data_IF_023364200389
#
_entry.id   IF_023364200389
#
_cell.length_a   1.000
_cell.length_b   1.000
_cell.length_c   1.000
_cell.angle_alpha   90.00
_cell.angle_beta   90.00
_cell.angle_gamma   90.00
#
_symmetry.space_group_name_H-M   'P 1'
#
loop_
_entity.id
_entity.type
_entity.pdbx_description
1 polymer ?
#
# COMPACT_ATOMS: atom_id res chain seq x y z
N UNK A 1 38.52 -2.31 34.17
CA UNK A 1 38.24 -2.36 35.60
C UNK A 1 36.70 -2.19 36.04
N UNK A 2 36.15 -0.70 35.28
CA UNK A 2 35.20 -0.05 35.45
C UNK A 2 33.82 -0.70 34.65
N UNK A 3 34.03 -1.87 33.38
CA UNK A 3 32.88 -2.40 33.06
C UNK A 3 32.00 -3.42 33.93
N UNK A 4 33.24 -4.21 34.60
CA UNK A 4 32.91 -5.12 36.01
C UNK A 4 31.62 -4.74 36.83
N UNK A 5 31.91 -3.66 37.07
CA UNK A 5 30.97 -2.82 38.28
C UNK A 5 29.58 -2.43 37.77
N UNK A 6 29.45 -1.94 36.58
CA UNK A 6 28.08 -1.99 36.22
C UNK A 6 27.38 -3.26 35.85
N UNK A 7 27.94 -4.06 35.34
CA UNK A 7 27.43 -5.26 34.92
C UNK A 7 27.14 -6.14 35.98
N UNK A 8 27.88 -6.52 37.07
CA UNK A 8 27.30 -6.96 38.52
C UNK A 8 26.21 -6.15 39.53
N UNK A 9 26.54 -4.71 39.10
CA UNK A 9 25.41 -4.03 39.32
C UNK A 9 23.85 -4.30 38.90
N UNK A 10 24.15 -4.14 37.00
CA UNK A 10 22.72 -4.51 36.71
C UNK A 10 22.23 -5.77 36.87
N UNK A 11 23.09 -7.03 36.75
CA UNK A 11 22.48 -8.13 37.04
C UNK A 11 21.95 -8.25 38.62
N UNK A 12 22.20 -7.93 39.91
CA UNK A 12 21.66 -7.76 41.15
C UNK A 12 20.19 -6.78 40.87
N UNK A 13 20.22 -5.65 40.41
CA UNK A 13 18.98 -4.81 40.05
C UNK A 13 17.98 -5.72 39.41
N UNK A 14 18.17 -6.66 38.38
CA UNK A 14 17.55 -7.08 37.57
C UNK A 14 17.07 -8.45 38.64
N UNK A 15 18.10 -9.36 39.07
CA UNK A 15 17.45 -10.32 40.10
C UNK A 15 16.33 -9.44 41.02
N UNK A 16 16.84 -8.02 41.47
CA UNK A 16 15.67 -7.80 42.68
C UNK A 16 14.42 -7.42 41.93
N UNK A 17 14.45 -6.83 40.87
CA UNK A 17 13.20 -6.54 39.74
C UNK A 17 12.26 -7.36 39.82
N UNK A 18 13.14 -8.82 39.38
CA UNK A 18 12.37 -9.95 38.88
C UNK A 18 11.97 -10.89 40.32
N UNK A 19 12.31 -10.49 41.59
CA UNK A 19 12.18 -10.93 42.47
C UNK A 19 10.38 -10.30 42.65
N UNK A 20 10.45 -8.50 42.85
CA UNK A 20 9.51 -8.00 42.79
C UNK A 20 8.19 -8.36 42.21
N UNK A 21 8.37 -8.45 40.83
CA UNK A 21 7.53 -8.62 39.79
C UNK A 21 7.00 -10.13 39.77
N UNK A 22 7.60 -11.20 40.32
CA UNK A 22 6.88 -12.13 40.48
C UNK A 22 5.41 -12.34 40.95
N UNK A 23 4.96 -11.59 41.44
CA UNK A 23 3.52 -11.32 41.65
C UNK A 23 2.68 -10.61 41.15
N UNK A 24 3.09 -9.55 40.41
CA UNK A 24 2.30 -8.64 40.11
C UNK A 24 1.65 -8.74 38.84
N UNK A 25 0.59 -8.48 38.19
CA UNK A 25 -0.94 -8.17 37.40
C UNK A 25 -0.11 -7.51 36.28
N UNK A 26 -0.47 -8.20 34.85
CA UNK A 26 0.34 -7.72 33.56
C UNK A 26 -0.11 -6.00 33.50
N UNK A 27 -1.12 -5.73 34.47
CA UNK A 27 -1.79 -3.89 34.30
C UNK A 27 -0.32 -3.20 35.38
N UNK A 28 -0.35 -3.88 36.39
CA UNK A 28 0.54 -3.21 37.32
C UNK A 28 2.30 -3.23 36.61
N UNK A 29 2.78 -4.65 36.29
CA UNK A 29 3.93 -4.90 35.40
C UNK A 29 3.48 -3.44 34.45
N UNK A 30 3.06 -3.11 33.82
CA UNK A 30 2.92 -2.21 32.55
C UNK A 30 3.09 -0.62 33.07
N UNK A 31 2.32 -0.10 34.18
CA UNK A 31 2.75 0.68 35.39
C UNK A 31 4.09 0.90 35.62
N UNK A 32 4.74 -0.32 36.18
CA UNK A 32 6.20 -0.14 36.58
C UNK A 32 6.95 0.22 35.58
N UNK A 33 6.42 -0.54 34.59
CA UNK A 33 7.85 -0.03 33.11
C UNK A 33 7.77 1.63 32.78
N UNK A 34 6.54 1.88 32.98
CA UNK A 34 6.22 3.49 32.86
C UNK A 34 7.36 4.35 33.57
N UNK A 35 6.89 3.73 34.49
CA UNK A 35 7.53 4.53 36.14
C UNK A 35 8.85 4.08 36.05
N UNK A 36 9.49 3.30 35.71
CA UNK A 36 11.53 2.97 35.40
C UNK A 36 11.71 3.52 34.46
N UNK A 37 11.16 3.48 33.39
CA UNK A 37 11.68 4.37 32.05
C UNK A 37 11.89 5.39 32.22
N UNK A 38 11.17 6.25 33.11
CA UNK A 38 11.12 7.61 33.36
C UNK A 38 12.41 8.08 34.36
N UNK A 39 12.68 6.94 35.29
CA UNK A 39 13.56 7.12 36.76
C UNK A 39 14.97 7.27 36.09
N UNK A 40 15.02 8.30 36.92
CA UNK A 40 16.81 8.97 36.19
C UNK A 40 17.85 8.09 37.13
N UNK A 41 17.42 7.04 38.66
CA UNK A 41 17.93 6.29 38.99
C UNK A 41 18.44 5.12 38.48
N UNK A 42 17.17 4.68 37.08
CA UNK A 42 17.09 3.50 36.47
C UNK A 42 18.45 4.38 35.45
N UNK A 43 17.90 5.00 34.78
CA UNK A 43 19.11 5.02 33.77
C UNK A 43 20.80 5.08 34.71
N UNK A 44 20.70 5.07 35.69
CA UNK A 44 22.40 4.80 36.27
C UNK A 44 22.75 3.47 36.15
N UNK A 45 22.15 2.57 36.41
CA UNK A 45 22.56 1.17 36.31
C UNK A 45 22.24 0.42 34.81
N UNK A 46 21.24 0.78 33.73
CA UNK A 46 21.20 0.16 32.42
C UNK A 46 20.60 1.42 31.50
N UNK A 47 20.71 0.84 30.41
CA UNK A 47 20.01 1.96 29.04
C UNK A 47 18.99 1.32 29.09
N UNK A 48 18.35 2.29 28.44
CA UNK A 48 16.70 1.93 27.85
C UNK A 48 16.21 0.90 27.19
N UNK A 49 17.19 0.22 26.22
CA UNK A 49 17.16 -1.04 25.36
C UNK A 49 17.28 -1.65 26.82
N UNK A 50 17.85 -2.00 27.52
CA UNK A 50 18.55 -3.29 28.77
C UNK A 50 16.93 -3.55 29.45
N UNK A 51 16.32 -2.27 29.57
CA UNK A 51 15.19 -2.27 30.55
C UNK A 51 14.22 -2.86 29.82
N UNK A 52 13.89 -1.91 28.39
CA UNK A 52 13.06 -2.59 27.69
C UNK A 52 12.86 -4.14 27.35
N UNK A 53 14.19 -5.03 27.30
CA UNK A 53 14.71 -6.47 27.28
C UNK A 53 14.10 -6.84 28.39
N UNK A 54 14.24 -6.44 29.72
CA UNK A 54 14.02 -7.48 30.73
C UNK A 54 12.36 -7.10 31.05
N UNK A 55 11.51 -5.94 31.04
CA UNK A 55 10.48 -5.85 30.90
C UNK A 55 9.65 -6.96 29.76
N UNK A 56 10.42 -6.86 28.46
CA UNK A 56 9.86 -7.88 27.83
C UNK A 56 9.78 -9.23 28.26
N UNK A 57 10.94 -9.77 28.80
CA UNK A 57 11.11 -10.88 29.46
C UNK A 57 10.27 -11.24 30.75
N UNK A 58 9.71 -9.78 31.70
CA UNK A 58 9.06 -10.05 32.60
C UNK A 58 7.56 -10.38 32.34
N UNK A 59 7.00 -9.42 31.35
CA UNK A 59 6.22 -9.47 30.58
C UNK A 59 5.46 -11.00 29.85
N UNK A 60 6.31 -11.25 29.44
CA UNK A 60 6.39 -12.17 28.39
C UNK A 60 5.76 -13.72 29.88
N UNK A 61 6.81 -13.68 30.67
CA UNK A 61 6.07 -14.68 31.72
C UNK A 61 4.74 -14.49 32.47
N UNK A 62 4.88 -13.24 32.58
CA UNK A 62 3.33 -12.73 33.18
C UNK A 62 2.27 -13.22 32.47
N UNK A 63 2.32 -13.02 31.28
CA UNK A 63 1.02 -13.86 29.88
C UNK A 63 1.10 -15.12 30.25
N UNK A 64 2.24 -15.92 30.25
CA UNK A 64 2.35 -17.33 30.24
C UNK A 64 1.49 -18.02 31.63
N UNK A 65 1.43 -16.91 32.59
CA UNK A 65 0.86 -17.39 33.46
C UNK A 65 -0.55 -17.04 33.74
N UNK A 66 -1.05 -15.74 32.47
CA UNK A 66 -2.52 -15.68 32.89
C UNK A 66 -3.18 -16.45 32.08
N UNK A 67 -2.79 -17.43 31.37
CA UNK A 67 -3.38 -18.49 30.69
C UNK A 67 -3.96 -18.27 29.31
N UNK A 68 -4.10 -19.17 28.44
CA UNK A 68 -4.38 -18.88 26.69
C UNK A 68 -6.16 -18.69 26.93
N UNK A 69 -7.03 -18.49 27.86
CA UNK A 69 -8.00 -18.47 27.69
C UNK A 69 -8.56 -16.71 28.19
N UNK A 70 -7.66 -16.52 29.15
CA UNK A 70 -7.73 -14.69 29.86
C UNK A 70 -7.13 -14.33 28.74
N UNK A 71 -5.93 -14.62 28.43
CA UNK A 71 -5.26 -14.09 27.06
C UNK A 71 -5.73 -14.05 25.71
N UNK A 72 -6.57 -14.93 25.51
CA UNK A 72 -7.66 -14.91 24.15
C UNK A 72 -9.07 -13.92 24.37
N UNK A 73 -9.43 -13.93 25.42
CA UNK A 73 -10.48 -12.80 26.08
C UNK A 73 -10.01 -11.52 25.94
N UNK A 74 -9.35 -11.20 26.47
CA UNK A 74 -8.15 -10.00 26.03
C UNK A 74 -7.99 -9.43 24.80
N UNK A 75 -7.32 -10.20 24.17
CA UNK A 75 -7.16 -10.39 22.82
C UNK A 75 -8.36 -9.77 22.05
N UNK A 76 -9.27 -10.65 21.90
CA UNK A 76 -10.35 -10.42 21.66
C UNK A 76 -10.89 -8.93 21.67
N UNK A 77 -10.62 -8.24 23.15
CA UNK A 77 -11.23 -7.13 23.52
C UNK A 77 -10.15 -5.53 22.81
N UNK A 78 -9.29 -6.07 22.34
CA UNK A 78 -7.71 -5.57 22.08
C UNK A 78 -7.03 -4.95 23.14
N UNK A 79 -6.66 -5.82 24.17
CA UNK A 79 -5.88 -6.07 25.17
C UNK A 79 -6.56 -4.52 26.22
N UNK A 80 -7.85 -3.85 25.93
CA UNK A 80 -8.04 -3.26 26.52
C UNK A 80 -8.14 -3.54 28.59
N UNK A 81 -8.92 -4.60 28.87
CA UNK A 81 -8.79 -4.50 29.91
C UNK A 81 -7.41 -5.15 30.81
N UNK A 82 -6.30 -4.93 30.01
CA UNK A 82 -4.69 -5.26 30.79
C UNK A 82 -4.17 -4.07 30.99
N UNK A 83 -4.87 -3.08 30.01
CA UNK A 83 -3.97 -2.04 29.95
C UNK A 83 -3.67 -0.86 31.38
N UNK A 84 -3.32 -0.27 32.03
CA UNK A 84 -3.36 0.98 32.52
C UNK A 84 -4.29 2.39 32.00
N UNK A 85 -4.54 2.94 32.79
CA UNK A 85 -4.75 4.35 32.12
C UNK A 85 -3.90 5.17 31.68
N UNK A 86 -3.88 6.00 30.30
CA UNK A 86 -2.48 6.80 30.48
C UNK A 86 -3.12 7.18 29.28
N UNK A 87 -2.29 8.06 28.33
CA UNK A 87 -2.18 8.63 27.39
C UNK A 87 -2.58 7.91 26.25
N UNK A 88 -3.34 8.10 25.00
CA UNK A 88 -3.71 7.56 23.60
C UNK A 88 -1.96 6.51 23.60
N UNK A 89 -1.16 7.49 23.00
CA UNK A 89 -0.13 6.77 22.93
C UNK A 89 0.35 5.78 23.48
N UNK A 90 0.67 5.78 25.34
CA UNK A 90 0.88 4.75 25.92
C UNK A 90 0.20 3.77 25.65
N UNK A 91 -0.82 3.57 25.29
CA UNK A 91 -1.84 2.63 25.31
C UNK A 91 -1.58 2.00 24.09
N UNK A 92 -1.43 3.07 23.38
CA UNK A 92 -1.34 2.35 21.83
C UNK A 92 0.25 1.20 21.60
N UNK A 93 0.90 1.86 22.17
CA UNK A 93 2.48 0.98 22.34
C UNK A 93 2.36 0.05 22.77
N UNK A 94 1.77 0.07 24.63
CA UNK A 94 1.70 -1.06 25.18
C UNK A 94 0.76 -2.36 24.70
N UNK A 95 -0.50 -2.02 23.64
CA UNK A 95 -1.09 -3.20 23.38
C UNK A 95 -0.04 -3.24 22.34
N UNK A 96 0.37 -3.03 21.11
CA UNK A 96 1.64 -3.42 20.30
C UNK A 96 2.26 -4.40 20.99
N UNK A 97 2.93 -3.87 22.04
CA UNK A 97 3.54 -4.87 22.41
C UNK A 97 2.97 -5.88 23.04
N UNK A 98 1.78 -6.01 23.91
CA UNK A 98 0.67 -6.93 24.39
C UNK A 98 0.78 -8.15 23.34
N UNK A 99 0.30 -7.62 22.44
CA UNK A 99 -0.23 -8.49 21.26
C UNK A 99 1.27 -9.60 20.57
N UNK A 100 2.04 -8.61 20.37
CA UNK A 100 3.30 -9.44 20.10
C UNK A 100 4.11 -10.22 21.03
N UNK A 101 3.62 -9.73 21.84
CA UNK A 101 3.92 -11.03 23.23
C UNK A 101 2.97 -11.86 22.84
N UNK A 102 2.17 -11.78 23.06
CA UNK A 102 0.86 -12.76 23.47
C UNK A 102 0.56 -13.90 22.00
N UNK A 103 0.98 -13.30 20.48
CA UNK A 103 0.87 -14.34 19.70
C UNK A 103 1.69 -15.34 20.23
N UNK A 104 2.39 -16.08 20.58
CA UNK A 104 3.08 -17.21 20.93
C UNK A 104 2.34 -17.75 21.81
N UNK A 105 1.33 -17.19 22.57
CA UNK A 105 0.83 -17.96 23.60
C UNK A 105 -0.96 -18.39 22.88
N UNK A 106 -1.47 -17.40 22.13
CA UNK A 106 -2.52 -17.29 21.25
C UNK A 106 -2.36 -18.58 20.46
N UNK A 107 -3.35 -19.71 20.50
CA UNK A 107 -3.86 -20.36 19.68
C UNK A 107 -3.37 -19.63 18.09
N UNK A 108 -2.56 -19.76 17.16
CA UNK A 108 -2.47 -19.78 15.86
C UNK A 108 -3.68 -19.88 15.26
N UNK A 109 -4.66 -19.07 14.92
CA UNK A 109 -5.88 -19.69 13.74
C UNK A 109 -5.14 -20.81 13.25
N UNK A 110 -5.70 -21.77 13.30
CA UNK A 110 -5.22 -23.11 12.33
C UNK A 110 -5.62 -22.44 11.69
N UNK A 111 -4.60 -22.06 10.26
CA UNK A 111 -5.18 -21.27 9.10
C UNK A 111 -6.27 -22.43 8.59
N UNK A 112 -7.51 -21.26 8.65
CA UNK A 112 -8.71 -21.92 8.13
C UNK A 112 -7.90 -22.78 6.41
N UNK A 113 -8.40 -23.98 6.06
CA UNK A 113 -8.62 -24.22 5.18
C UNK A 113 -9.20 -23.25 4.20
N UNK A 114 -8.75 -22.22 3.70
CA UNK A 114 -9.53 -21.53 2.87
C UNK A 114 -9.23 -22.53 1.52
N UNK A 115 -10.63 -23.48 1.80
CA UNK A 115 -10.83 -24.15 0.42
C UNK A 115 -10.35 -22.78 -0.60
N UNK A 116 -9.28 -22.42 -0.77
CA UNK A 116 -9.38 -22.10 -2.30
C UNK A 116 -9.99 -22.89 -2.93
N UNK A 117 -10.83 -22.94 -3.04
CA UNK A 117 -11.66 -23.42 -4.67
C UNK A 117 -10.48 -23.18 -5.73
N UNK A 118 -10.19 -24.14 -6.19
CA UNK A 118 -9.41 -23.43 -7.26
C UNK A 118 -10.25 -22.82 -7.87
N UNK A 119 -10.04 -21.25 -8.09
CA UNK A 119 -10.40 -19.82 -8.96
C UNK A 119 -11.38 -20.62 -9.32
N UNK A 120 -12.86 -20.57 -9.45
CA UNK A 120 -13.83 -21.40 -10.10
C UNK A 120 -13.35 -20.63 -11.74
N UNK A 121 -13.14 -22.09 -12.94
CA UNK A 121 -12.29 -21.83 -13.74
C UNK A 121 -13.48 -20.23 -14.21
N UNK A 122 -12.62 -19.59 -14.69
CA UNK A 122 -13.32 -18.04 -14.28
C UNK A 122 -14.52 -17.96 -14.23
N UNK A 123 -15.73 -17.81 -14.02
CA UNK A 123 -17.15 -17.41 -14.20
C UNK A 123 -16.50 -16.65 -15.30
N UNK A 124 -17.50 -17.15 -16.69
CA UNK A 124 -17.79 -15.51 -17.37
C UNK A 124 -18.29 -14.76 -16.95
N UNK A 125 -17.69 -13.99 -16.20
CA UNK A 125 -17.57 -12.69 -16.38
C UNK A 125 -17.47 -12.83 -17.81
N UNK A 126 -18.37 -12.73 -18.59
CA UNK A 126 -18.90 -11.92 -18.88
C UNK A 126 -17.84 -10.44 -18.58
N UNK A 127 -17.07 -10.53 -19.47
CA UNK A 127 -16.30 -9.12 -19.31
C UNK A 127 -17.69 -8.45 -19.46
N UNK A 128 -18.01 -7.81 -18.64
CA UNK A 128 -18.96 -6.06 -18.97
C UNK A 128 -18.20 -5.21 -19.59
N UNK A 129 -18.65 -5.70 -21.16
CA UNK A 129 -18.20 -5.15 -22.17
C UNK A 129 -18.97 -3.62 -21.80
N UNK A 130 -18.40 -2.94 -20.64
CA UNK A 130 -19.08 -1.22 -19.84
C UNK A 130 -19.32 -1.19 -21.61
N UNK A 131 -20.52 -1.13 -21.75
CA UNK A 131 -21.36 -0.80 -22.89
C UNK A 131 -20.79 0.09 -24.09
N UNK A 132 -20.79 -0.33 -25.36
CA UNK A 132 -21.05 0.62 -26.55
C UNK A 132 -20.76 2.12 -26.20
N UNK A 133 -19.84 2.76 -26.06
CA UNK A 133 -19.67 4.36 -26.31
C UNK A 133 -20.83 4.76 -26.73
N UNK A 134 -21.89 5.26 -26.05
CA UNK A 134 -22.79 6.11 -26.95
C UNK A 134 -22.55 7.49 -27.08
N UNK A 135 -22.56 8.31 -28.12
CA UNK A 135 -21.74 9.46 -28.33
C UNK A 135 -22.65 10.14 -29.77
N UNK A 136 -22.76 11.47 -29.56
CA UNK A 136 -23.18 12.53 -30.57
C UNK A 136 -22.21 13.26 -30.94
N UNK A 137 -20.96 13.36 -30.28
CA UNK A 137 -19.79 14.32 -30.69
C UNK A 137 -18.39 14.01 -30.47
N UNK A 138 -17.57 13.95 -31.00
CA UNK A 138 -16.17 13.69 -30.85
C UNK A 138 -15.80 14.15 -29.49
N UNK A 139 -16.34 15.35 -29.15
CA UNK A 139 -15.73 15.77 -27.01
C UNK A 139 -16.50 14.64 -26.78
N UNK A 140 -17.82 14.13 -26.31
CA UNK A 140 -18.21 13.20 -25.53
C UNK A 140 -17.79 12.08 -26.04
N UNK A 141 -17.45 11.24 -27.64
CA UNK A 141 -16.24 10.11 -27.34
C UNK A 141 -15.45 10.31 -26.77
N UNK A 142 -14.34 11.50 -27.02
CA UNK A 142 -12.73 12.02 -26.35
C UNK A 142 -12.59 11.65 -25.07
N UNK A 143 -14.12 12.33 -24.34
CA UNK A 143 -14.23 12.62 -22.71
C UNK A 143 -14.68 11.07 -22.10
N UNK A 144 -15.15 10.05 -22.61
CA UNK A 144 -15.83 9.18 -22.57
C UNK A 144 -14.60 8.04 -22.31
N UNK A 145 -13.79 8.26 -23.49
CA UNK A 145 -12.76 7.01 -24.05
C UNK A 145 -11.78 6.93 -23.20
N UNK A 146 -10.87 8.71 -22.76
CA UNK A 146 -10.03 8.87 -22.24
C UNK A 146 -9.82 8.27 -20.55
N UNK A 147 -11.72 9.02 -20.10
CA UNK A 147 -11.94 8.47 -19.09
C UNK A 147 -12.11 6.92 -18.45
N UNK A 148 -12.52 6.31 -19.73
CA UNK A 148 -12.89 5.39 -18.99
C UNK A 148 -11.50 4.55 -19.37
N UNK A 149 -10.36 4.60 -20.33
CA UNK A 149 -9.21 3.80 -20.46
C UNK A 149 -8.48 4.11 -18.79
N UNK A 150 -8.30 5.38 -18.55
CA UNK A 150 -7.83 5.60 -16.96
C UNK A 150 -8.03 4.98 -16.14
N UNK A 151 -9.92 5.05 -15.50
CA UNK A 151 -10.77 4.37 -15.06
C UNK A 151 -10.18 2.66 -14.80
N UNK A 152 -10.43 2.04 -16.05
CA UNK A 152 -10.14 0.45 -15.85
C UNK A 152 -8.78 0.55 -15.60
N UNK A 153 -7.32 1.50 -16.20
CA UNK A 153 -6.16 0.90 -15.77
C UNK A 153 -6.05 0.95 -13.72
N UNK A 154 -6.73 1.75 -13.02
CA UNK A 154 -6.82 2.47 -12.19
C UNK A 154 -7.29 0.94 -11.46
N UNK A 155 -8.54 0.69 -12.12
CA UNK A 155 -9.52 -0.63 -11.41
C UNK A 155 -8.41 -1.68 -11.49
N UNK A 156 -7.49 -1.80 -12.54
CA UNK A 156 -6.67 -2.99 -12.21
C UNK A 156 -5.55 -3.30 -11.22
N UNK A 157 -4.94 -2.38 -11.21
CA UNK A 157 -4.12 -1.97 -9.49
C UNK A 157 -5.01 -1.75 -8.53
N UNK A 158 -6.01 -1.21 -8.34
CA UNK A 158 -6.63 -1.38 -7.06
C UNK A 158 -6.96 -2.07 -6.32
N UNK A 159 -6.54 -2.40 -4.85
CA UNK A 159 -6.38 -3.15 -4.18
C UNK A 159 -7.65 -3.88 -3.83
N UNK A 160 -8.08 -5.17 -3.95
CA UNK A 160 -9.59 -5.81 -3.49
C UNK A 160 -10.31 -5.00 -2.03
N UNK A 161 -11.30 -4.63 -2.09
CA UNK A 161 -11.67 -4.14 -0.53
C UNK A 161 -11.99 -5.26 0.39
N UNK A 162 -11.95 -6.67 0.33
CA UNK A 162 -11.27 -7.23 1.48
C UNK A 162 -9.97 -7.78 1.59
N UNK A 163 -8.98 -7.25 0.64
CA UNK A 163 -7.65 -7.65 1.23
C UNK A 163 -6.80 -6.41 1.62
N UNK A 164 -7.59 -4.93 1.34
CA UNK A 164 -7.51 -3.93 1.91
C UNK A 164 -7.51 -3.96 3.78
N UNK A 165 -8.35 -5.08 4.38
CA UNK A 165 -7.84 -5.55 5.51
C UNK A 165 -6.90 -6.30 5.77
N UNK A 166 -6.33 -6.84 5.43
CA UNK A 166 -4.83 -7.58 5.98
C UNK A 166 -3.54 -6.64 6.85
N UNK A 167 -3.65 -5.62 6.17
CA UNK A 167 -2.85 -4.74 6.72
C UNK A 167 -3.53 -3.11 7.25
N UNK A 168 -4.56 -2.87 7.97
CA UNK A 168 -4.90 -2.27 8.67
C UNK A 168 -4.38 -1.10 8.79
N UNK A 169 -3.22 -1.40 9.65
CA UNK A 169 -2.60 -0.22 10.08
C UNK A 169 -1.68 0.32 8.89
N UNK A 170 -1.65 0.11 7.80
CA UNK A 170 -0.66 1.07 6.52
C UNK A 170 -1.80 1.42 5.68
N UNK A 171 -1.41 2.45 5.67
CA UNK A 171 -2.51 3.34 4.61
C UNK A 171 -2.33 3.09 3.45
N UNK A 172 -3.47 3.00 3.00
CA UNK A 172 -3.44 2.60 1.26
C UNK A 172 -3.13 3.53 0.33
N UNK A 173 -1.85 3.52 -0.31
CA UNK A 173 -1.76 4.37 -1.44
C UNK A 173 -2.63 4.89 -2.06
N UNK A 174 -3.39 6.49 -2.67
CA UNK A 174 -4.48 6.29 -3.39
C UNK A 174 -4.80 5.59 -5.15
N UNK A 175 -3.14 5.53 -5.48
CA UNK A 175 -4.08 4.86 -6.65
C UNK A 175 -4.32 3.31 -6.43
N UNK A 176 -4.03 2.80 -5.16
CA UNK A 176 -4.68 1.45 -5.29
C UNK A 176 -5.86 1.27 -4.12
N UNK A 177 -6.52 2.33 -3.87
CA UNK A 177 -7.83 2.77 -2.89
C UNK A 177 -8.77 2.16 -3.95
N UNK A 178 -10.17 1.81 -3.62
CA UNK A 178 -10.63 1.17 -4.65
C UNK A 178 -11.66 2.02 -5.20
N UNK A 179 -11.58 3.58 -4.64
CA UNK A 179 -12.54 4.48 -5.02
C UNK A 179 -11.69 5.46 -5.67
N UNK A 180 -11.22 5.36 -6.09
CA UNK A 180 -10.01 6.57 -6.67
C UNK A 180 -10.15 6.61 -7.69
N UNK A 181 -10.32 5.47 -8.50
CA UNK A 181 -10.44 5.22 -10.05
C UNK A 181 -11.91 6.38 -10.08
N UNK A 182 -12.85 6.67 -9.63
CA UNK A 182 -14.03 7.15 -9.32
C UNK A 182 -13.98 8.65 -8.96
N UNK A 183 -12.91 9.17 -8.09
CA UNK A 183 -12.45 10.46 -8.16
C UNK A 183 -11.51 10.85 -9.67
N UNK A 184 -10.66 10.46 -9.84
CA UNK A 184 -9.82 10.75 -10.69
C UNK A 184 -10.46 10.61 -12.41
N UNK A 185 -11.34 9.95 -12.69
CA UNK A 185 -12.47 10.47 -13.76
C UNK A 185 -12.91 11.91 -13.64
N UNK A 186 -13.84 12.11 -12.22
CA UNK A 186 -14.58 13.43 -12.11
C UNK A 186 -13.12 14.65 -12.50
N UNK A 187 -11.95 14.27 -11.81
CA UNK A 187 -11.03 15.42 -12.19
C UNK A 187 -10.79 15.48 -13.73
N UNK A 188 -10.71 14.43 -14.18
CA UNK A 188 -9.84 14.73 -15.63
C UNK A 188 -11.47 15.55 -16.42
N UNK A 189 -12.81 14.36 -16.29
CA UNK A 189 -13.85 15.38 -17.05
C UNK A 189 -13.99 16.71 -16.48
N UNK A 190 -13.55 17.00 -15.47
CA UNK A 190 -13.77 18.91 -14.65
C UNK A 190 -12.70 19.36 -15.02
N UNK A 191 -11.48 19.36 -15.30
CA UNK A 191 -10.18 19.91 -15.53
C UNK A 191 -9.30 19.75 -16.14
N UNK A 192 -8.89 18.64 -16.78
CA UNK A 192 -8.18 18.26 -17.75
C UNK A 192 -8.38 17.94 -19.04
N UNK A 193 -8.98 17.10 -19.31
CA UNK A 193 -10.40 17.00 -20.47
C UNK A 193 -10.45 18.39 -21.29
N UNK A 194 -11.48 18.99 -20.47
CA UNK A 194 -11.74 20.52 -21.22
C UNK A 194 -10.47 20.99 -21.73
N UNK A 195 -9.68 21.03 -21.13
CA UNK A 195 -8.13 21.99 -21.46
C UNK A 195 -7.63 21.38 -22.52
N UNK A 196 -7.42 20.31 -22.93
CA UNK A 196 -6.70 19.13 -23.78
C UNK A 196 -7.79 19.36 -25.58
N UNK A 197 -9.08 19.38 -25.14
CA UNK A 197 -9.65 19.37 -26.22
C UNK A 197 -9.67 21.53 -26.91
N UNK A 198 -9.02 22.14 -26.58
CA UNK A 198 -8.89 23.28 -26.76
C UNK A 198 -7.43 23.10 -27.65
N UNK A 199 -6.17 22.31 -27.39
CA UNK A 199 -5.20 22.63 -28.34
C UNK A 199 -5.40 21.94 -29.74
N UNK A 200 -4.74 22.78 -30.46
CA UNK A 200 -4.73 22.92 -32.05
C UNK A 200 -4.65 21.40 -32.31
N UNK A 201 -3.79 20.88 -31.99
CA UNK A 201 -3.05 19.29 -32.36
C UNK A 201 -4.79 18.58 -31.87
N UNK A 202 -5.35 18.52 -30.85
CA UNK A 202 -6.50 18.13 -30.69
C UNK A 202 -8.25 18.15 -31.20
N UNK A 203 -8.11 19.45 -31.83
CA UNK A 203 -8.88 19.76 -32.83
C UNK A 203 -8.85 19.76 -34.46
N UNK A 204 -7.36 19.33 -34.21
CA UNK A 204 -7.21 18.85 -36.01
C UNK A 204 -7.27 17.05 -35.73
N UNK A 205 -7.29 16.62 -34.89
CA UNK A 205 -7.60 15.14 -35.21
C UNK A 205 -8.94 15.53 -34.78
N UNK A 206 -9.52 15.90 -34.20
CA UNK A 206 -11.11 16.35 -34.41
C UNK A 206 -11.24 16.24 -36.20
N UNK A 207 -11.17 17.55 -36.77
CA UNK A 207 -11.68 17.72 -38.15
C UNK A 207 -10.91 16.57 -38.84
N UNK A 208 -9.45 15.63 -38.85
CA UNK A 208 -9.20 14.89 -40.08
C UNK A 208 -9.66 13.74 -40.09
N UNK A 209 -10.83 13.23 -39.70
CA UNK A 209 -11.12 11.78 -39.12
C UNK A 209 -13.06 11.67 -39.06
N UNK A 210 -13.73 10.82 -39.68
CA UNK A 210 -15.25 10.40 -38.99
C UNK A 210 -14.78 9.21 -38.05
N UNK A 211 -15.63 9.87 -36.63
CA UNK A 211 -15.37 9.10 -35.17
C UNK A 211 -16.63 8.19 -34.97
N UNK A 212 -17.70 8.07 -36.06
CA UNK A 212 -18.71 7.83 -36.03
C UNK A 212 -18.55 6.22 -36.20
N UNK A 213 -17.81 5.92 -36.78
CA UNK A 213 -17.21 4.60 -36.99
C UNK A 213 -15.99 3.78 -35.98
N UNK A 214 -16.14 2.51 -35.20
CA UNK A 214 -14.85 2.86 -34.00
C UNK A 214 -14.36 3.66 -33.44
N UNK A 215 -14.62 4.58 -33.26
CA UNK A 215 -13.99 6.20 -32.97
C UNK A 215 -13.49 5.69 -31.81
N UNK A 216 -14.12 5.16 -30.69
CA UNK A 216 -13.16 4.76 -29.08
C UNK A 216 -11.62 3.60 -29.78
N UNK A 217 -11.75 2.74 -30.36
CA UNK A 217 -11.12 1.48 -30.47
C UNK A 217 -9.74 2.34 -31.41
N UNK A 218 -9.97 3.59 -31.90
CA UNK A 218 -8.88 4.31 -32.93
C UNK A 218 -8.25 4.95 -32.30
N UNK A 219 -8.99 6.07 -31.17
CA UNK A 219 -8.84 6.61 -29.94
C UNK A 219 -7.67 5.68 -28.93
N UNK A 220 -8.27 4.39 -28.70
CA UNK A 220 -7.30 3.89 -28.02
C UNK A 220 -6.50 3.07 -28.26
N UNK A 221 -6.23 2.81 -29.74
CA UNK A 221 -5.02 2.66 -30.80
C UNK A 221 -4.12 3.86 -30.79
N UNK A 222 -4.34 5.06 -30.97
CA UNK A 222 -3.50 6.45 -31.38
C UNK A 222 -3.19 6.43 -29.58
N UNK A 223 -3.76 6.66 -28.49
CA UNK A 223 -2.70 6.54 -27.17
C UNK A 223 -1.57 5.44 -26.96
N UNK A 224 -1.88 4.24 -27.45
CA UNK A 224 -1.18 2.97 -27.69
C UNK A 224 0.13 2.80 -28.30
N UNK A 225 -0.15 3.87 -29.66
CA UNK A 225 1.05 3.84 -30.92
C UNK A 225 2.20 4.42 -30.32
N UNK A 226 2.48 4.94 -29.02
CA UNK A 226 3.83 5.62 -28.90
C UNK A 226 3.90 6.67 -28.45
N UNK A 227 4.86 7.29 -28.33
CA UNK A 227 5.21 8.44 -27.92
C UNK A 227 5.28 9.58 -28.92
N UNK A 228 5.96 9.09 -30.31
CA UNK A 228 6.43 9.58 -31.72
C UNK A 228 5.30 10.45 -31.99
N UNK A 229 5.15 11.53 -32.17
CA UNK A 229 3.70 12.14 -32.98
C UNK A 229 2.38 12.05 -32.32
N UNK A 230 2.29 11.51 -30.98
CA UNK A 230 1.13 11.10 -30.33
C UNK A 230 0.41 12.60 -30.29
N UNK A 231 -0.94 13.19 -30.69
CA UNK A 231 -1.24 14.51 -30.24
C UNK A 231 -1.71 14.22 -29.28
N UNK A 232 -2.47 13.00 -28.26
CA UNK A 232 -3.32 12.70 -27.05
C UNK A 232 -2.09 13.09 -26.15
N UNK A 233 -1.00 12.35 -26.61
CA UNK A 233 0.33 12.14 -25.13
C UNK A 233 1.05 13.53 -25.02
N UNK A 234 1.14 14.04 -26.39
CA UNK A 234 2.06 15.24 -26.03
C UNK A 234 0.98 16.80 -25.25
N UNK A 235 -0.30 16.32 -26.05
CA UNK A 235 -1.03 17.51 -25.21
C UNK A 235 -1.28 17.42 -24.18
N UNK A 236 -1.52 15.96 -23.23
CA UNK A 236 -1.68 15.59 -21.64
C UNK A 236 -0.35 15.58 -21.09
N UNK A 237 0.85 15.21 -21.49
CA UNK A 237 2.10 16.10 -20.77
C UNK A 237 2.06 17.05 -20.92
N UNK A 238 1.79 18.02 -21.87
CA UNK A 238 1.91 19.46 -21.95
C UNK A 238 1.18 20.41 -20.55
N UNK A 239 -0.58 19.75 -21.10
CA UNK A 239 -1.41 19.96 -19.36
C UNK A 239 -0.51 19.56 -18.59
N UNK A 240 -0.44 18.54 -17.95
CA UNK A 240 0.20 17.96 -16.60
C UNK A 240 1.32 18.90 -16.10
N UNK A 241 1.86 19.15 -17.28
CA UNK A 241 3.26 19.72 -16.78
C UNK A 241 3.08 21.38 -16.61
N UNK A 242 2.21 21.85 -17.31
CA UNK A 242 1.37 23.67 -16.98
C UNK A 242 0.96 23.33 -15.26
N UNK A 243 0.31 22.30 -14.66
CA UNK A 243 -0.47 22.58 -13.69
C UNK A 243 0.77 22.75 -12.82
N UNK A 244 1.98 22.63 -12.19
CA UNK A 244 2.73 23.29 -10.92
C UNK A 244 3.27 24.56 -11.11
N UNK A 245 3.06 25.16 -12.42
CA UNK A 245 3.56 27.20 -12.90
C UNK A 245 2.01 27.63 -12.91
N UNK A 246 0.73 26.74 -13.33
CA UNK A 246 0.02 27.86 -13.14
C UNK A 246 -0.99 27.43 -11.76
N UNK A 247 -0.09 26.84 -11.19
CA UNK A 247 -0.94 26.20 -9.89
C UNK A 247 -1.93 25.48 -10.39
N UNK A 248 -2.50 24.10 -9.92
CA UNK A 248 -3.78 24.10 -10.65
C UNK A 248 -5.61 25.39 -10.42
N UNK A 249 -5.55 25.49 -11.19
CA UNK A 249 -6.35 26.52 -11.68
C UNK A 249 -5.89 28.20 -11.08
N UNK A 250 -4.94 28.46 -11.89
CA UNK A 250 -4.41 29.79 -11.95
C UNK A 250 -4.82 30.89 -12.34
N UNK A 251 -6.01 30.01 -13.57
CA UNK A 251 -7.34 31.16 -13.92
C UNK A 251 -8.29 30.73 -13.86
N UNK A 252 -8.72 29.72 -12.93
CA UNK A 252 -10.30 28.77 -12.55
C UNK A 252 -10.16 29.83 -11.55
N UNK A 253 -11.42 30.35 -11.85
CA UNK A 253 -11.94 31.26 -10.54
C UNK A 253 -11.94 30.36 -8.89
N UNK A 254 -11.10 30.68 -7.67
CA UNK A 254 -11.28 29.84 -6.69
C UNK A 254 -12.39 28.69 -6.48
N UNK A 255 -13.18 28.52 -7.60
CA UNK A 255 -14.50 27.68 -7.05
C UNK A 255 -14.40 26.00 -7.69
N UNK A 256 -12.95 25.48 -8.22
CA UNK A 256 -12.73 24.38 -8.48
C UNK A 256 -11.37 23.72 -8.89
N UNK A 257 -11.16 24.04 -7.10
CA UNK A 257 -9.41 23.25 -6.81
C UNK A 257 -9.92 21.86 -7.11
N UNK A 258 -9.28 21.12 -7.32
CA UNK A 258 -9.13 19.64 -8.11
C UNK A 258 -8.53 19.31 -6.68
N UNK A 259 -7.53 19.74 -6.00
CA UNK A 259 -7.01 18.72 -4.60
C UNK A 259 -8.43 18.86 -3.24
N UNK A 260 -9.25 19.77 -3.93
CA UNK A 260 -10.50 19.31 -2.52
C UNK A 260 -11.19 18.17 -2.88
N UNK A 261 -11.18 18.04 -4.40
CA UNK A 261 -12.23 16.39 -4.76
C UNK A 261 -11.10 15.50 -4.08
N UNK A 262 -9.63 15.75 -4.00
CA UNK A 262 -9.37 14.22 -3.44
C UNK A 262 -8.98 13.83 -1.91
N UNK A 263 -9.13 15.23 -1.76
CA UNK A 263 -8.96 15.09 0.07
C UNK A 263 -10.67 14.90 0.47
N UNK A 264 -11.88 15.20 -0.12
CA UNK A 264 -13.33 14.43 0.04
C UNK A 264 -13.17 12.84 0.07
N UNK A 265 -12.71 12.82 -1.12
CA UNK A 265 -12.51 11.24 -1.94
C UNK A 265 -11.68 10.57 -0.81
N UNK A 266 -10.82 10.86 -0.57
CA UNK A 266 -9.28 10.49 0.92
C UNK A 266 -10.60 10.42 1.98
N UNK A 267 -10.87 11.52 2.13
CA UNK A 267 -11.90 11.08 3.73
C UNK A 267 -12.81 10.36 3.88
N UNK A 268 -13.82 9.97 2.70
CA UNK A 268 -14.58 9.04 2.65
C UNK A 268 -14.08 7.57 2.32
N UNK A 269 -12.81 7.49 1.40
CA UNK A 269 -12.39 5.76 1.28
C UNK A 269 -11.22 5.59 2.18
N UNK A 270 -10.85 6.58 3.16
CA UNK A 270 -9.61 5.73 3.78
C UNK A 270 -8.45 5.98 3.23
N UNK A 271 -8.01 6.76 2.07
CA UNK A 271 -6.31 6.79 1.52
C UNK A 271 -5.71 8.11 1.57
N UNK A 272 -4.66 7.90 1.55
CA UNK A 272 -3.41 8.73 1.49
C UNK A 272 -3.79 10.10 0.32
N UNK A 273 -4.19 11.65 0.64
CA UNK A 273 -4.77 11.83 -0.88
C UNK A 273 -3.05 12.44 -1.78
N UNK A 274 -3.42 12.42 -3.01
CA UNK A 274 -2.38 12.93 -3.90
C UNK A 274 -2.19 14.17 -3.48
N UNK A 275 -0.60 14.56 -3.89
CA UNK A 275 -0.25 15.87 -3.52
C UNK A 275 0.35 16.40 -4.87
N UNK A 276 0.76 17.81 -4.96
CA UNK A 276 1.58 18.32 -6.18
C UNK A 276 2.55 17.46 -6.29
N UNK A 277 3.45 16.65 -5.49
CA UNK A 277 4.67 15.79 -5.61
C UNK A 277 4.28 14.77 -6.22
N UNK A 278 2.79 14.39 -6.61
CA UNK A 278 2.47 13.04 -7.42
C UNK A 278 1.85 13.50 -8.34
N UNK A 279 1.86 14.84 -9.26
CA UNK A 279 1.88 14.94 -10.43
C UNK A 279 2.07 13.97 -11.42
N UNK A 280 3.34 13.89 -11.44
CA UNK A 280 3.87 12.64 -12.38
C UNK A 280 3.25 11.40 -12.63
N UNK A 281 2.84 10.41 -10.94
CA UNK A 281 1.98 9.96 -11.01
C UNK A 281 0.59 9.45 -11.71
N UNK A 282 -0.27 11.03 -11.25
CA UNK A 282 -1.56 10.76 -12.06
C UNK A 282 -1.51 11.18 -13.43
N UNK A 283 -0.44 11.61 -14.01
CA UNK A 283 -0.25 12.01 -15.47
C UNK A 283 0.17 10.17 -16.12
N UNK A 284 0.92 9.41 -15.06
CA UNK A 284 1.52 8.35 -15.97
C UNK A 284 0.32 7.57 -15.97
N UNK A 285 -0.86 7.38 -15.76
CA UNK A 285 -2.07 6.44 -15.21
C UNK A 285 -2.60 6.63 -16.77
N UNK A 286 -2.30 7.43 -17.66
CA UNK A 286 -2.85 7.00 -19.46
C UNK A 286 -2.11 6.48 -20.09
N UNK A 287 -0.62 5.77 -19.85
CA UNK A 287 -0.27 4.82 -20.14
C UNK A 287 -0.13 3.75 -19.93
N UNK A 288 -1.04 3.13 -18.95
CA UNK A 288 -1.12 2.03 -18.37
C UNK A 288 -2.10 1.25 -18.89
N UNK A 289 -2.62 0.28 -19.59
CA UNK A 289 -2.79 -0.30 -20.28
C UNK A 289 -3.43 -1.35 -19.07
N UNK A 290 -5.37 -1.18 -19.26
CA UNK A 290 -5.52 -2.30 -18.05
C UNK A 290 -5.70 -3.95 -18.48
N UNK A 291 -5.37 -4.23 -19.80
CA UNK A 291 -4.98 -5.77 -20.05
C UNK A 291 -3.55 -6.49 -20.07
N UNK A 292 -3.02 -5.56 -19.94
CA UNK A 292 -1.42 -5.81 -19.92
C UNK A 292 -1.30 -5.91 -18.32
N UNK A 293 -1.67 -4.77 -17.34
CA UNK A 293 -1.74 -4.97 -15.97
C UNK A 293 -2.41 -6.15 -15.21
N UNK A 294 -3.73 -6.21 -15.83
CA UNK A 294 -4.28 -7.49 -15.50
C UNK A 294 -3.94 -8.73 -15.52
N UNK A 295 -3.19 -8.84 -17.08
CA UNK A 295 -2.18 -10.09 -17.36
C UNK A 295 -0.62 -10.65 -16.34
N UNK A 296 0.01 -9.42 -16.17
CA UNK A 296 0.52 -9.27 -15.12
C UNK A 296 0.23 -9.23 -13.69
N UNK A 297 -0.82 -9.23 -13.34
CA UNK A 297 -1.25 -9.14 -12.12
C UNK A 297 -1.33 -10.57 -11.91
N UNK A 298 -2.17 -11.61 -12.44
CA UNK A 298 -2.22 -13.12 -12.60
C UNK A 298 -1.29 -13.58 -12.95
N UNK A 299 0.32 -13.26 -13.44
CA UNK A 299 1.77 -14.10 -13.51
C UNK A 299 2.19 -13.66 -12.00
N UNK A 300 1.72 -12.73 -11.51
CA UNK A 300 1.90 -12.46 -10.29
C UNK A 300 1.64 -12.92 -9.10
N UNK A 301 0.24 -13.61 -9.22
CA UNK A 301 -0.59 -14.44 -8.11
C UNK A 301 -0.19 -15.69 -8.23
N UNK A 302 0.15 -16.11 -9.93
CA UNK A 302 0.51 -17.32 -10.34
C UNK A 302 1.19 -17.92 -9.11
N UNK A 303 2.64 -17.27 -9.29
CA UNK A 303 3.84 -16.93 -9.14
C UNK A 303 3.96 -17.60 -7.60
N UNK A 304 3.04 -16.15 -7.11
CA UNK A 304 3.09 -16.57 -5.33
C UNK A 304 2.21 -17.80 -5.19
N UNK A 305 1.12 -18.02 -5.59
CA UNK A 305 0.55 -19.84 -5.07
C UNK A 305 1.44 -21.09 -5.46
N UNK A 306 2.16 -21.24 -6.57
CA UNK A 306 3.13 -21.98 -6.52
C UNK A 306 4.49 -21.91 -6.01
N UNK A 307 5.14 -20.65 -5.31
CA UNK A 307 5.95 -20.76 -4.50
C UNK A 307 5.29 -20.89 -3.13
N UNK A 308 4.45 -20.54 -2.50
CA UNK A 308 3.95 -20.59 -1.62
C UNK A 308 2.97 -21.64 -0.90
N UNK A 309 1.94 -22.04 -1.74
CA UNK A 309 0.59 -22.93 -2.16
C UNK A 309 0.78 -23.69 -2.69
N UNK A 310 1.64 -24.30 -3.55
CA UNK A 310 1.05 -25.31 -4.18
C UNK A 310 0.43 -26.31 -4.37
N UNK A 311 -0.14 -26.52 -5.16
CA UNK A 311 -1.64 -27.52 -5.57
C UNK A 311 -1.15 -28.84 -5.60
N UNK A 312 0.27 -28.74 -5.92
CA UNK A 312 1.22 -30.34 -5.86
C UNK A 312 2.48 -29.77 -6.15
N UNK A 313 3.40 -31.20 -6.12
CA UNK A 313 4.73 -31.19 -6.02
C UNK A 313 5.35 -30.43 -7.59
N UNK A 314 4.57 -31.16 -8.67
CA UNK A 314 5.21 -30.74 -9.92
C UNK A 314 5.06 -29.12 -10.20
N UNK A 315 3.81 -28.76 -9.25
CA UNK A 315 3.63 -27.31 -9.84
C UNK A 315 4.44 -25.79 -8.55
N UNK A 316 4.75 -26.80 -7.86
CA UNK A 316 6.13 -25.88 -6.75
C UNK A 316 7.01 -25.29 -7.63
N UNK A 317 7.25 -23.78 -7.28
CA UNK A 317 8.07 -22.92 -8.01
C UNK A 317 8.90 -23.25 -7.04
N UNK A 318 10.33 -22.79 -7.72
CA UNK A 318 11.33 -22.61 -6.58
C UNK A 318 11.70 -21.66 -5.55
N UNK A 319 12.16 -21.41 -4.22
CA UNK A 319 12.26 -19.78 -4.11
C UNK A 319 13.03 -18.90 -4.75
N UNK A 320 11.97 -17.27 -4.36
CA UNK A 320 12.56 -16.45 -4.98
C UNK A 320 12.28 -16.12 -6.37
N UNK A 321 11.16 -17.32 -7.05
CA UNK A 321 10.20 -17.25 -8.24
C UNK A 321 9.33 -16.35 -8.16
N UNK A 322 8.86 -15.70 -7.67
CA UNK A 322 7.72 -14.67 -7.27
C UNK A 322 8.58 -13.49 -7.36
N UNK A 323 9.86 -13.08 -6.12
CA UNK A 323 10.65 -12.01 -6.60
C UNK A 323 11.07 -11.60 -7.61
N UNK A 324 11.74 -12.69 -8.59
CA UNK A 324 12.54 -13.00 -9.72
C UNK A 324 11.03 -12.69 -10.91
N UNK A 325 9.77 -12.68 -10.95
CA UNK A 325 8.77 -12.11 -11.68
C UNK A 325 8.34 -10.78 -11.21
N UNK A 326 8.26 -10.29 -10.17
CA UNK A 326 8.22 -8.97 -9.63
C UNK A 326 8.90 -8.29 -10.46
N UNK A 327 10.42 -8.37 -10.09
CA UNK A 327 11.22 -7.71 -10.45
C UNK A 327 11.52 -7.76 -12.35
N UNK A 328 10.56 -8.67 -12.92
CA UNK A 328 10.72 -8.71 -14.47
C UNK A 328 9.42 -7.74 -14.71
N UNK A 329 8.64 -8.10 -14.05
CA UNK A 329 7.03 -6.97 -13.92
C UNK A 329 7.40 -5.62 -13.55
N UNK A 330 8.39 -4.75 -12.66
CA UNK A 330 8.70 -3.52 -12.63
C UNK A 330 9.94 -3.32 -14.15
N UNK A 331 10.33 -3.67 -14.66
CA UNK A 331 11.38 -3.40 -15.41
C UNK A 331 10.48 -3.37 -16.92
N UNK A 332 9.33 -4.15 -16.79
CA UNK A 332 8.65 -4.74 -18.22
C UNK A 332 7.76 -3.59 -18.35
N UNK A 333 6.71 -3.17 -17.33
CA UNK A 333 5.61 -2.18 -17.41
C UNK A 333 6.06 -0.99 -17.86
N UNK A 334 5.09 -0.29 -18.37
CA UNK A 334 5.14 0.73 -18.39
C UNK A 334 5.18 2.24 -16.91
N UNK A 335 6.10 3.09 -17.58
CA UNK A 335 5.74 4.41 -16.02
C UNK A 335 5.71 4.12 -14.60
N UNK A 336 5.78 3.04 -13.88
CA UNK A 336 5.76 2.94 -12.32
C UNK A 336 4.46 1.73 -12.38
N UNK A 337 4.23 1.55 -13.16
CA UNK A 337 2.75 0.46 -12.95
C UNK A 337 3.64 -0.92 -12.22
N UNK A 338 4.46 -1.33 -12.71
CA UNK A 338 4.71 -2.42 -12.03
C UNK A 338 5.37 -2.04 -10.30
N UNK A 339 5.64 -0.80 -9.85
CA UNK A 339 5.57 -0.46 -8.68
C UNK A 339 4.70 -0.44 -8.30
N UNK A 340 3.47 -0.31 -8.56
CA UNK A 340 1.88 -0.30 -7.99
C UNK A 340 1.75 -1.51 -7.77
N UNK A 341 1.82 -2.75 -8.87
CA UNK A 341 1.64 -4.26 -8.48
C UNK A 341 2.79 -4.80 -6.88
N UNK A 342 3.92 -4.43 -7.48
CA UNK A 342 4.61 -4.74 -5.78
C UNK A 342 3.80 -4.12 -4.84
N UNK A 343 3.46 -3.19 -4.56
CA UNK A 343 2.79 -2.59 -3.53
C UNK A 343 1.25 -2.98 -3.49
N UNK A 344 0.62 -3.60 -4.44
CA UNK A 344 -0.64 -4.34 -4.16
C UNK A 344 -0.66 -5.68 -4.06
N UNK A 345 0.50 -6.46 -4.54
CA UNK A 345 1.26 -7.00 -3.80
C UNK A 345 1.04 -7.66 -2.17
N UNK A 346 1.94 -6.35 -2.09
CA UNK A 346 2.38 -6.08 -0.35
C UNK A 346 0.83 -5.87 0.13
N UNK A 347 0.03 -5.59 0.26
CA UNK A 347 -1.65 -5.50 0.78
C UNK A 347 -2.25 -6.55 0.64
N UNK A 348 -2.09 -7.62 -0.59
CA UNK A 348 -3.42 -8.41 -1.07
C UNK A 348 -2.34 -9.67 -0.93
N UNK A 349 -1.63 -10.28 -0.49
CA UNK A 349 -0.27 -11.39 -0.91
C UNK A 349 0.23 -11.36 0.93
N UNK A 350 -0.18 -12.18 1.53
CA UNK A 350 0.14 -12.44 3.55
C UNK A 350 1.46 -12.53 3.20
N UNK A 351 2.57 -13.42 2.56
CA UNK A 351 3.64 -13.55 2.13
C UNK A 351 4.80 -12.43 1.83
N UNK A 352 4.02 -11.13 1.00
CA UNK A 352 5.15 -9.98 0.14
C UNK A 352 4.68 -9.11 1.72
N UNK A 353 5.46 -9.63 2.95
CA UNK A 353 5.91 -8.51 3.94
C UNK A 353 6.52 -7.29 3.52
N UNK A 354 6.73 -6.51 4.72
CA UNK A 354 8.15 -5.62 5.05
C UNK A 354 9.34 -6.25 4.14
N UNK A 355 9.52 -7.30 5.03
CA UNK A 355 10.84 -8.30 4.74
C UNK A 355 10.79 -8.65 3.13
N UNK A 356 10.17 -9.20 2.83
CA UNK A 356 9.98 -9.42 1.12
C UNK A 356 10.23 -8.01 0.50
N UNK A 357 9.77 -7.17 0.54
CA UNK A 357 9.47 -5.90 0.34
C UNK A 357 11.28 -5.49 -0.01
N UNK A 358 12.01 -5.63 1.46
CA UNK A 358 13.41 -5.44 1.35
C UNK A 358 14.54 -6.11 0.34
N UNK A 359 13.79 -7.14 0.62
CA UNK A 359 14.65 -8.41 -0.29
C UNK A 359 14.20 -7.86 -1.82
N UNK A 360 13.45 -7.23 -2.21
CA UNK A 360 13.28 -7.11 -3.81
C UNK A 360 13.89 -6.09 -3.64
N UNK A 361 13.94 -4.78 -2.87
CA UNK A 361 14.81 -3.38 -3.21
C UNK A 361 16.32 -3.88 -3.46
N UNK A 362 16.47 -4.70 -2.46
CA UNK A 362 17.96 -5.38 -2.07
C UNK A 362 18.29 -5.70 -3.71
N UNK A 363 17.41 -6.87 -4.37
CA UNK A 363 17.56 -7.26 -5.91
C UNK A 363 17.38 -6.07 -6.84
N UNK A 364 16.71 -5.35 -6.76
CA UNK A 364 16.79 -4.40 -7.75
C UNK A 364 18.30 -3.84 -8.17
N UNK A 365 18.72 -3.25 -7.15
CA UNK A 365 19.99 -2.73 -6.80
C UNK A 365 20.93 -2.34 -5.39
N UNK A 366 22.09 -2.77 -5.28
CA UNK A 366 22.79 -2.65 -3.57
C UNK A 366 23.01 -1.21 -3.67
N UNK A 367 22.37 -0.24 -3.99
CA UNK A 367 22.61 1.54 -3.53
C UNK A 367 21.23 1.59 -3.57
N UNK A 368 20.74 2.96 -2.57
CA UNK A 368 19.76 3.77 -2.59
C UNK A 368 19.27 4.33 -3.74
N UNK A 369 20.32 5.12 -4.64
CA UNK A 369 20.17 5.65 -5.14
C UNK A 369 19.61 5.57 -6.58
N UNK A 370 20.40 4.07 -6.67
CA UNK A 370 20.03 3.25 -8.12
C UNK A 370 18.34 1.99 -7.89
N UNK A 371 18.40 2.20 -6.51
CA UNK A 371 16.99 1.66 -6.41
C UNK A 371 15.69 3.10 -6.43
N UNK A 372 15.87 3.68 -6.23
CA UNK A 372 14.90 4.84 -6.26
C UNK A 372 14.75 5.12 -7.98
N UNK A 373 15.54 4.31 -8.38
CA UNK A 373 15.48 5.27 -10.31
C UNK A 373 14.90 4.28 -10.63
N UNK A 374 15.06 3.21 -10.48
CA UNK A 374 14.65 1.76 -10.95
C UNK A 374 12.82 1.71 -10.57
N UNK A 375 13.12 1.67 -9.41
CA UNK A 375 11.75 1.82 -8.39
C UNK A 375 11.45 2.63 -7.51
N UNK A 376 11.34 4.11 -7.90
CA UNK A 376 11.04 5.09 -7.30
C UNK A 376 9.39 5.06 -6.23
N UNK A 377 8.76 4.33 -7.58
CA UNK A 377 7.14 4.53 -6.32
C UNK A 377 7.17 3.51 -4.87
N UNK A 378 8.03 2.50 -5.17
CA UNK A 378 8.33 1.06 -4.42
C UNK A 378 9.11 1.61 -3.18
N UNK A 379 10.37 1.72 -3.74
CA UNK A 379 11.12 2.58 -2.77
C UNK A 379 10.70 3.64 -2.00
N UNK A 380 9.86 4.37 -1.98
CA UNK A 380 9.02 5.65 -0.98
C UNK A 380 7.75 4.79 -0.39
N UNK A 381 7.37 3.87 -1.06
CA UNK A 381 6.42 3.35 -0.35
C UNK A 381 7.11 2.73 1.34
N UNK A 382 8.14 1.74 0.75
CA UNK A 382 8.88 0.85 1.91
C UNK A 382 9.46 1.83 2.98
N UNK A 383 9.89 2.89 2.43
CA UNK A 383 10.60 4.11 3.30
C UNK A 383 9.60 4.88 4.14
N UNK A 384 8.22 4.78 3.66
CA UNK A 384 7.05 5.04 4.83
C UNK A 384 6.73 3.67 5.52
N UNK A 385 6.96 3.08 5.36
CA UNK A 385 5.88 2.22 6.16
C UNK A 385 6.86 2.08 7.91
N UNK A 386 5.82 1.81 8.75
CA UNK A 386 6.38 1.82 10.23
C UNK A 386 7.09 0.80 10.29
N UNK A 387 8.36 1.18 11.26
CA UNK A 387 9.36 0.11 11.30
C UNK A 387 9.21 -0.85 12.99
#
# INVERSE_FOLDING_TARGET
MIASSRESTFERKVGDLLGVTSGLTVTQLLVLRRMTLIDSAAAGWASERELEAVFKAILDRALMKLGAEKLSSAAKADFTPLLPPGTAEQSSGERRLLADLASKYLPRPKPRPVEVKPPPPPPEEESESEGEIVFSSFKQLFDECLSRYARQALQAIAVAPTHASLRPHVPVPFLLAPGFAACYETLLRRHVLPDLRTFRRIRELENRRDWRENGANRLIGILQSGERDNPILSTWDSRWAAYPSEGIGAKAKRKDDPWALFAEAAAKDRFVPPTVADIPLLQAVIRWDAEMLTQAWRGITLLYQQEFTPASRADQAREGALRDGMLRTIRDLPERAGDMLAIKAFFELPKCDRMFLRRLLQTISGSDAARRRAAPGLASFYDSLPQ
#
